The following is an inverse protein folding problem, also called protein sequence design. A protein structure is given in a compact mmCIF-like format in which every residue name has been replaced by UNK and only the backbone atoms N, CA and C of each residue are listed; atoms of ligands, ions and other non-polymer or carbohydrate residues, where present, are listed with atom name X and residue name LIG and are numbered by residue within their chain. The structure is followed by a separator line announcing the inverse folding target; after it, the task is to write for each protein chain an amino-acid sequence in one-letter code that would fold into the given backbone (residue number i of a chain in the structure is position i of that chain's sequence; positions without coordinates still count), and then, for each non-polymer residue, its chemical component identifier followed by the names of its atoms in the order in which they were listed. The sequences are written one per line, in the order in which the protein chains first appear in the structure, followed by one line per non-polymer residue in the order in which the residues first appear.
data_IF_416005937405
#
_entry.id   IF_416005937405
#
_cell.length_a   1.000
_cell.length_b   1.000
_cell.length_c   1.000
_cell.angle_alpha   90.00
_cell.angle_beta   90.00
_cell.angle_gamma   90.00
#
_symmetry.space_group_name_H-M   'P 1'
#
loop_
_entity.id
_entity.type
_entity.pdbx_description
1 polymer ?
#
# COMPACT_ATOMS: atom_id res chain seq x y z
N UNK A 1 -13.80 -23.51 29.78
CA UNK A 1 -14.24 -22.52 28.81
C UNK A 1 -12.41 -22.60 27.99
N UNK A 2 -12.48 -23.20 26.45
CA UNK A 2 -11.27 -23.47 25.39
C UNK A 2 -10.62 -23.33 25.79
N UNK A 3 -8.96 -23.26 25.59
CA UNK A 3 -7.98 -22.30 24.74
C UNK A 3 -7.96 -22.59 23.20
N UNK A 4 -9.21 -23.33 22.67
CA UNK A 4 -9.13 -23.66 21.54
C UNK A 4 -9.84 -22.04 20.87
N UNK A 5 -10.99 -21.71 21.43
CA UNK A 5 -11.90 -20.07 21.23
C UNK A 5 -11.14 -18.95 21.42
N UNK A 6 -9.95 -18.87 22.42
CA UNK A 6 -9.31 -18.02 22.28
C UNK A 6 -8.57 -17.75 21.10
N UNK A 7 -7.82 -18.92 20.59
CA UNK A 7 -6.73 -18.95 20.00
C UNK A 7 -7.39 -18.82 18.30
N UNK A 8 -9.05 -18.95 17.89
CA UNK A 8 -10.02 -18.70 17.25
C UNK A 8 -9.69 -17.25 16.98
N UNK A 9 -10.41 -16.62 18.21
CA UNK A 9 -10.29 -14.90 18.59
C UNK A 9 -9.22 -13.99 18.24
N UNK A 10 -8.05 -15.06 18.78
CA UNK A 10 -7.03 -14.13 18.07
C UNK A 10 -6.63 -14.10 16.66
N UNK A 11 -6.65 -15.68 15.66
CA UNK A 11 -6.58 -15.06 14.80
C UNK A 11 -7.71 -14.39 14.07
N UNK A 12 -8.63 -14.39 14.45
CA UNK A 12 -9.31 -13.23 13.68
C UNK A 12 -9.00 -12.02 13.96
N UNK A 13 -8.74 -11.40 15.09
CA UNK A 13 -8.30 -10.15 15.25
C UNK A 13 -7.19 -9.82 14.70
N UNK A 14 -6.14 -10.66 14.63
CA UNK A 14 -4.88 -10.75 13.49
C UNK A 14 -5.56 -10.14 11.93
N UNK A 15 -6.45 -11.09 11.46
CA UNK A 15 -7.02 -10.79 10.24
C UNK A 15 -7.59 -9.81 9.90
N UNK A 16 -8.44 -9.26 10.70
CA UNK A 16 -9.16 -7.97 10.88
C UNK A 16 -7.91 -6.66 10.98
N UNK A 17 -6.89 -6.87 11.72
CA UNK A 17 -6.31 -5.57 11.75
C UNK A 17 -5.19 -5.34 10.93
N UNK A 18 -4.73 -6.62 9.94
CA UNK A 18 -4.18 -6.73 8.67
C UNK A 18 -4.92 -6.04 7.51
N UNK A 19 -6.18 -6.38 7.32
CA UNK A 19 -7.55 -5.91 6.52
C UNK A 19 -7.33 -4.33 6.56
N UNK A 20 -7.85 -3.60 7.62
CA UNK A 20 -7.61 -2.67 8.05
C UNK A 20 -6.40 -1.41 7.41
N UNK A 21 -5.12 -1.94 8.01
CA UNK A 21 -4.37 -1.23 7.42
C UNK A 21 -3.90 -1.29 5.75
N UNK A 22 -4.09 -2.60 5.25
CA UNK A 22 -4.14 -2.45 3.81
C UNK A 22 -5.21 -1.55 3.28
N UNK A 23 -6.66 -1.33 4.28
CA UNK A 23 -7.40 -0.40 3.11
C UNK A 23 -7.26 1.29 3.82
N UNK A 24 -6.11 1.52 5.00
CA UNK A 24 -6.20 2.79 4.82
C UNK A 24 -4.72 3.24 3.68
N UNK A 25 -3.90 2.00 3.52
CA UNK A 25 -2.60 2.10 2.65
C UNK A 25 -3.65 2.68 1.28
N UNK A 26 -4.66 1.80 1.05
CA UNK A 26 -5.18 2.17 -0.67
C UNK A 26 -5.90 3.48 -0.44
N UNK A 27 -6.35 3.85 0.58
CA UNK A 27 -7.28 5.48 0.68
C UNK A 27 -6.04 6.04 0.57
N UNK A 28 -5.02 6.27 1.22
CA UNK A 28 -3.54 7.10 0.89
C UNK A 28 -2.89 6.69 -0.48
N UNK A 29 -3.35 5.78 -1.01
CA UNK A 29 -2.57 5.16 -3.13
C UNK A 29 -3.82 5.97 -3.64
N UNK A 30 -4.70 5.42 -3.40
CA UNK A 30 -5.90 6.27 -3.54
C UNK A 30 -5.92 7.99 -4.16
N UNK A 31 -5.92 7.98 -3.21
CA UNK A 31 -5.80 9.87 -3.18
C UNK A 31 -4.10 10.80 -3.66
N UNK A 32 -3.22 9.98 -3.61
CA UNK A 32 -2.06 10.28 -4.16
C UNK A 32 -1.91 10.10 -5.51
N UNK A 33 -2.84 9.06 -6.30
CA UNK A 33 -2.99 8.73 -7.59
C UNK A 33 -3.90 10.01 -7.99
N UNK A 34 -5.00 10.08 -7.93
CA UNK A 34 -6.36 11.36 -8.29
C UNK A 34 -4.95 12.59 -8.08
N UNK A 35 -4.72 12.73 -6.94
CA UNK A 35 -3.83 14.16 -7.15
C UNK A 35 -2.90 14.34 -7.54
N UNK A 36 -1.94 13.66 -7.83
CA UNK A 36 -1.26 13.41 -9.54
C UNK A 36 -1.39 13.75 -10.57
N UNK A 37 -2.52 13.04 -10.77
CA UNK A 37 -3.04 13.23 -12.30
C UNK A 37 -4.16 14.37 -12.29
N UNK A 38 -4.33 14.71 -11.31
CA UNK A 38 -4.81 15.99 -11.50
C UNK A 38 -3.88 17.33 -11.72
N UNK A 39 -3.26 17.02 -10.79
CA UNK A 39 -1.65 18.25 -11.03
C UNK A 39 -0.93 18.12 -12.05
N UNK A 40 -0.56 16.78 -12.74
CA UNK A 40 0.24 16.40 -13.80
C UNK A 40 -1.41 16.96 -15.35
N UNK A 41 -2.17 16.72 -15.33
CA UNK A 41 -2.99 17.03 -16.23
C UNK A 41 -3.42 18.72 -16.23
N UNK A 42 -3.51 19.47 -15.35
CA UNK A 42 -3.23 21.02 -15.12
C UNK A 42 -2.41 21.03 -15.80
N UNK A 43 -1.10 20.64 -15.35
CA UNK A 43 0.42 21.44 -15.89
C UNK A 43 0.47 20.82 -17.50
N UNK A 44 -0.22 19.85 -18.04
CA UNK A 44 -0.47 19.80 -19.23
C UNK A 44 -1.39 20.80 -20.42
N UNK A 45 -2.16 20.85 -19.66
CA UNK A 45 -3.35 22.09 -20.14
C UNK A 45 -2.50 23.20 -20.27
N UNK A 46 -1.42 23.72 -18.89
CA UNK A 46 -0.72 25.37 -19.06
C UNK A 46 0.58 24.93 -20.05
N UNK A 47 1.18 24.18 -19.97
CA UNK A 47 2.12 23.98 -21.05
C UNK A 47 1.69 23.96 -22.45
N UNK A 48 0.29 23.52 -23.00
CA UNK A 48 -0.57 24.09 -24.45
C UNK A 48 -0.88 25.80 -24.61
N UNK A 49 -0.96 26.48 -23.84
CA UNK A 49 -1.59 27.65 -23.64
C UNK A 49 -0.26 28.29 -23.54
N UNK A 50 0.93 27.98 -23.27
CA UNK A 50 2.34 28.79 -22.89
C UNK A 50 2.69 29.64 -21.95
N UNK A 51 1.64 29.34 -20.70
CA UNK A 51 1.72 29.82 -19.81
C UNK A 51 3.07 30.02 -19.15
N UNK A 52 3.64 31.03 -18.46
CA UNK A 52 5.19 31.26 -18.22
C UNK A 52 5.21 30.59 -16.69
N UNK A 53 4.10 30.92 -16.33
CA UNK A 53 4.04 29.92 -14.94
C UNK A 53 4.09 28.62 -14.60
N UNK A 54 3.87 28.25 -16.03
CA UNK A 54 4.14 26.39 -16.23
C UNK A 54 5.58 25.63 -15.70
N UNK A 55 6.62 26.51 -15.76
CA UNK A 55 8.11 25.84 -15.60
C UNK A 55 7.50 25.72 -13.93
N UNK A 56 7.70 26.58 -13.28
CA UNK A 56 7.53 26.51 -11.98
C UNK A 56 6.22 25.37 -11.23
N UNK A 57 5.03 25.26 -11.81
CA UNK A 57 3.95 24.18 -11.58
C UNK A 57 4.79 23.07 -11.72
N UNK A 58 5.47 22.68 -12.62
CA UNK A 58 6.09 21.71 -13.69
C UNK A 58 7.21 21.52 -12.00
N UNK A 59 8.04 21.81 -11.74
CA UNK A 59 9.08 22.15 -10.66
C UNK A 59 8.66 21.43 -9.60
N UNK A 60 8.05 22.34 -9.13
CA UNK A 60 7.00 22.56 -7.68
C UNK A 60 6.44 20.74 -7.63
N UNK A 61 5.28 20.63 -8.93
CA UNK A 61 5.08 18.88 -9.11
C UNK A 61 5.77 17.83 -9.13
N UNK A 62 6.97 18.13 -9.84
CA UNK A 62 7.73 16.90 -9.65
C UNK A 62 9.22 16.58 -8.28
N UNK A 63 8.75 17.88 -7.62
CA UNK A 63 9.39 17.68 -5.87
C UNK A 63 8.00 17.20 -5.34
N UNK A 64 6.71 17.23 -5.30
CA UNK A 64 5.54 17.20 -4.57
C UNK A 64 5.35 15.52 -5.31
N UNK A 65 6.13 15.34 -6.53
CA UNK A 65 5.09 13.63 -6.51
C UNK A 65 6.25 12.77 -5.90
N UNK A 66 7.56 13.15 -6.13
CA UNK A 66 8.54 12.56 -5.76
C UNK A 66 8.73 12.05 -4.16
N UNK A 67 8.19 13.34 -3.58
CA UNK A 67 8.62 13.35 -1.75
C UNK A 67 7.60 12.72 -1.52
N UNK A 68 5.97 12.68 -1.98
CA UNK A 68 4.85 12.05 -0.96
C UNK A 68 4.54 10.64 -1.69
N UNK A 69 6.05 10.47 -3.15
CA UNK A 69 6.37 8.89 -3.88
C UNK A 69 7.35 7.86 -2.83
N UNK A 70 7.93 8.40 -2.49
CA UNK A 70 8.81 8.17 -1.52
C UNK A 70 8.28 7.57 -0.21
N UNK A 71 7.54 8.43 0.74
CA UNK A 71 6.56 7.99 1.50
C UNK A 71 5.97 6.71 1.75
N UNK A 72 4.96 7.08 -0.08
CA UNK A 72 4.29 5.99 -0.37
C UNK A 72 4.60 4.64 -0.46
N UNK A 73 5.83 5.22 -1.47
CA UNK A 73 6.70 3.73 -1.57
C UNK A 73 7.00 2.72 -0.12
N UNK A 74 7.41 3.59 0.85
CA UNK A 74 8.40 3.33 2.25
C UNK A 74 6.66 2.64 2.93
N UNK A 75 5.76 3.24 3.39
CA UNK A 75 4.62 2.54 3.51
C UNK A 75 4.01 1.26 2.83
N UNK A 76 4.09 1.45 1.25
CA UNK A 76 4.02 0.14 0.54
C UNK A 76 4.65 -0.85 1.03
N UNK A 77 6.27 -0.52 0.88
CA UNK A 77 6.93 -2.20 1.02
C UNK A 77 6.55 -2.53 3.04
N UNK A 78 6.39 -1.40 3.74
CA UNK A 78 5.60 -2.07 5.15
C UNK A 78 4.27 -2.62 5.40
N UNK A 79 3.46 -2.22 4.14
CA UNK A 79 2.04 -2.79 3.93
C UNK A 79 1.59 -3.97 3.15
N UNK A 80 2.24 -3.57 1.76
CA UNK A 80 2.54 -4.94 1.33
C UNK A 80 3.63 -5.85 1.66
N UNK A 81 3.82 -6.20 2.64
CA UNK A 81 4.60 -7.82 2.15
C UNK A 81 5.36 -8.04 1.18
N UNK A 82 5.82 -7.67 0.95
CA UNK A 82 6.70 -8.09 -0.62
C UNK A 82 6.59 -9.94 -1.10
N UNK A 83 6.54 -10.81 0.00
CA UNK A 83 5.92 -12.32 -0.05
C UNK A 83 4.58 -12.26 -0.72
N UNK A 84 3.80 -10.94 -0.75
CA UNK A 84 2.29 -11.07 -1.14
C UNK A 84 2.37 -11.30 -2.86
N UNK A 85 3.52 -10.62 -3.09
CA UNK A 85 3.98 -10.66 -4.83
C UNK A 85 3.74 -11.93 -5.20
N UNK A 86 4.70 -13.39 -4.07
CA UNK A 86 4.77 -14.44 -4.42
C UNK A 86 3.53 -15.15 -3.76
N UNK A 87 2.31 -14.67 -3.37
CA UNK A 87 0.76 -15.50 -3.25
C UNK A 87 0.98 -15.14 -1.22
N UNK A 88 -0.13 -15.48 -0.99
CA UNK A 88 -0.77 -15.95 0.27
C UNK A 88 -0.76 -17.30 0.10
N UNK A 89 -0.76 -18.07 -0.85
CA UNK A 89 -0.06 -19.20 -1.20
C UNK A 89 1.06 -19.74 -0.72
N UNK A 90 2.56 -19.21 -0.62
CA UNK A 90 3.52 -19.97 -0.10
C UNK A 90 3.17 -19.70 1.37
N UNK A 91 2.68 -18.69 2.10
CA UNK A 91 2.76 -18.53 3.51
C UNK A 91 1.83 -19.72 3.96
N UNK A 92 0.56 -19.65 3.17
CA UNK A 92 -0.37 -20.91 3.62
C UNK A 92 0.79 -22.42 3.72
N UNK A 93 1.25 -22.50 2.99
CA UNK A 93 2.28 -23.73 2.28
C UNK A 93 3.39 -23.89 3.47
N UNK A 94 3.88 -22.85 4.02
CA UNK A 94 5.19 -22.55 5.11
C UNK A 94 4.38 -23.09 6.48
N UNK A 95 3.06 -22.45 6.49
CA UNK A 95 2.48 -23.16 7.57
C UNK A 95 2.07 -24.19 8.14
N UNK A 96 1.67 -24.79 6.63
CA UNK A 96 1.09 -26.13 6.84
C UNK A 96 2.35 -26.87 6.73
N UNK A 97 3.58 -26.63 6.34
CA UNK A 97 4.51 -27.57 6.24
C UNK A 97 5.32 -27.32 8.35
N UNK A 98 4.92 -26.57 8.53
CA UNK A 98 5.54 -26.75 10.14
C UNK A 98 4.28 -27.69 10.85
N UNK A 99 2.91 -27.48 10.62
CA UNK A 99 2.06 -28.12 11.18
C UNK A 99 1.88 -29.23 11.02
N UNK A 100 2.76 -29.85 10.06
CA UNK A 100 2.93 -30.80 9.90
C UNK A 100 4.09 -31.68 10.53
N UNK A 101 5.14 -31.16 10.43
CA UNK A 101 6.59 -30.97 11.41
C UNK A 101 6.57 -31.63 12.60
N UNK A 102 4.98 -30.71 13.58
CA UNK A 102 4.94 -31.08 15.24
C UNK A 102 3.93 -32.21 15.30
N UNK A 103 3.61 -32.57 13.74
CA UNK A 103 2.61 -34.33 14.24
C UNK A 103 3.36 -35.39 13.89
N UNK A 104 4.55 -34.86 14.08
CA UNK A 104 5.19 -36.48 14.33
C UNK A 104 5.85 -36.25 15.43
#
# INVERSE_FOLDING_TARGET
MTQDNQDAALRESRIRQRVHRLAEFYQHLMAYVIFNTLLWSMASVMYLNDVSSFKFVFVVGLFSTMGWGIGLLSHAITVLPVWRIFGKEWEDEKVKALMSRERN
#
